data_IF_114579173250
#
_entry.id   IF_114579173250
#
_cell.length_a   1.000
_cell.length_b   1.000
_cell.length_c   1.000
_cell.angle_alpha   90.00
_cell.angle_beta   90.00
_cell.angle_gamma   90.00
#
_symmetry.space_group_name_H-M   'P 1'
#
loop_
_entity.id
_entity.type
_entity.pdbx_description
1 polymer ?
#
# COMPACT_ATOMS: atom_id res chain seq x y z
N UNK A 1 0.92 22.47 26.61
CA UNK A 1 0.69 22.69 25.53
C UNK A 1 -1.18 22.73 25.53
N UNK A 2 -1.63 23.75 24.73
CA UNK A 2 -2.85 23.07 24.91
C UNK A 2 -3.57 22.43 24.20
N UNK A 3 -5.46 22.00 24.41
CA UNK A 3 -5.69 20.59 23.61
C UNK A 3 -6.10 20.74 21.90
N UNK A 4 -5.17 22.49 21.80
CA UNK A 4 -5.87 22.51 20.36
C UNK A 4 -4.44 22.49 19.49
N UNK A 5 -3.22 22.55 20.26
CA UNK A 5 -2.07 22.32 19.93
C UNK A 5 -1.68 21.10 19.27
N UNK A 6 -2.37 19.85 20.07
CA UNK A 6 -2.45 18.27 20.02
C UNK A 6 -3.38 17.83 19.08
N UNK A 7 -4.12 18.96 18.49
CA UNK A 7 -5.79 18.35 17.35
C UNK A 7 -5.08 18.90 15.85
N UNK A 8 -4.84 20.24 15.69
CA UNK A 8 -4.18 20.80 14.11
C UNK A 8 -3.20 20.23 13.70
N UNK A 9 -2.68 18.91 13.84
CA UNK A 9 -1.90 18.17 12.68
C UNK A 9 -2.96 17.74 12.29
N UNK A 10 -3.65 16.76 12.87
CA UNK A 10 -4.95 15.96 12.60
C UNK A 10 -5.96 16.45 11.56
N UNK A 11 -6.53 17.83 12.32
CA UNK A 11 -7.25 18.55 11.20
C UNK A 11 -6.59 18.97 9.78
N UNK A 12 -5.15 19.51 9.61
CA UNK A 12 -4.34 19.56 8.56
C UNK A 12 -4.48 18.40 7.99
N UNK A 13 -4.29 17.14 8.32
CA UNK A 13 -4.04 15.79 7.91
C UNK A 13 -5.37 15.44 7.45
N UNK A 14 -6.58 15.71 8.08
CA UNK A 14 -7.58 15.48 7.64
C UNK A 14 -8.05 16.03 6.52
N UNK A 15 -7.88 17.69 6.16
CA UNK A 15 -7.78 18.62 4.95
C UNK A 15 -6.89 18.21 4.29
N UNK A 16 -5.94 17.88 3.67
CA UNK A 16 -4.86 17.62 3.10
C UNK A 16 -5.09 16.22 2.33
N UNK A 17 -5.96 15.10 3.17
CA UNK A 17 -6.23 13.98 2.70
C UNK A 17 -7.85 14.29 1.83
N UNK A 18 -8.25 14.83 2.28
CA UNK A 18 -10.19 15.22 1.41
C UNK A 18 -9.46 16.02 0.14
N UNK A 19 -8.74 16.38 -0.14
CA UNK A 19 -7.64 17.64 -0.84
C UNK A 19 -7.44 16.42 -2.23
N UNK A 20 -6.83 16.03 -1.15
CA UNK A 20 -5.71 14.55 -2.66
C UNK A 20 -7.01 13.64 -2.97
N UNK A 21 -7.98 13.35 -1.87
CA UNK A 21 -9.26 11.93 -2.71
C UNK A 21 -10.13 12.99 -3.45
N UNK A 22 -10.58 14.23 -3.51
CA UNK A 22 -11.17 14.93 -4.29
C UNK A 22 -10.20 15.31 -5.62
N UNK A 23 -9.12 15.61 -5.63
CA UNK A 23 -8.22 15.74 -7.08
C UNK A 23 -7.77 14.21 -7.65
N UNK A 24 -7.65 13.14 -6.51
CA UNK A 24 -7.53 12.14 -7.71
C UNK A 24 -8.82 11.72 -8.10
N UNK A 25 -9.99 11.53 -7.78
CA UNK A 25 -11.10 11.29 -8.04
C UNK A 25 -11.48 12.52 -9.33
N UNK A 26 -11.25 13.48 -9.24
CA UNK A 26 -11.32 14.23 -10.58
C UNK A 26 -9.98 14.05 -11.22
N UNK A 27 -9.53 13.39 -11.41
CA UNK A 27 -7.74 13.38 -12.03
C UNK A 27 -8.16 11.51 -12.74
N UNK A 28 -9.40 10.63 -11.98
CA UNK A 28 -9.27 9.50 -12.47
C UNK A 28 -10.47 9.44 -13.99
N UNK A 29 -11.63 10.32 -13.66
CA UNK A 29 -12.32 11.27 -14.61
C UNK A 29 -14.12 10.68 -14.17
N UNK A 30 -14.81 11.01 -14.96
CA UNK A 30 -15.93 10.68 -14.22
C UNK A 30 -16.65 10.04 -15.82
N UNK A 31 -17.45 8.46 -15.55
CA UNK A 31 -17.61 7.92 -16.59
C UNK A 31 -18.78 8.79 -17.47
N UNK A 32 -18.82 8.38 -18.55
CA UNK A 32 -19.83 9.95 -19.49
C UNK A 32 -21.34 9.17 -19.23
N UNK A 33 -21.46 8.42 -19.30
CA UNK A 33 -22.72 7.53 -18.84
C UNK A 33 -23.60 7.44 -17.66
N UNK A 34 -22.75 7.66 -16.41
CA UNK A 34 -22.88 8.25 -14.71
C UNK A 34 -23.19 9.53 -14.60
N UNK A 35 -24.05 9.52 -13.96
CA UNK A 35 -24.31 11.31 -13.79
C UNK A 35 -23.79 11.60 -12.65
N UNK A 36 -22.68 12.90 -12.71
CA UNK A 36 -22.13 13.28 -11.66
C UNK A 36 -22.63 13.32 -9.85
N UNK A 37 -23.36 13.49 -10.23
CA UNK A 37 -24.52 13.36 -8.62
C UNK A 37 -24.22 11.94 -8.02
N UNK A 38 -24.37 10.75 -8.81
CA UNK A 38 -24.13 9.47 -8.18
C UNK A 38 -22.84 8.78 -7.92
N UNK A 39 -21.86 9.11 -9.28
CA UNK A 39 -20.60 8.66 -9.07
C UNK A 39 -19.66 9.90 -7.65
N UNK A 40 -19.98 11.41 -7.28
CA UNK A 40 -19.92 11.31 -5.94
C UNK A 40 -20.56 11.18 -4.65
N UNK A 41 -22.06 10.66 -5.09
CA UNK A 41 -22.34 10.19 -3.82
C UNK A 41 -21.90 8.69 -3.42
N UNK A 42 -21.33 8.41 -4.37
CA UNK A 42 -20.87 6.52 -4.06
C UNK A 42 -18.92 6.99 -3.76
N UNK A 43 -18.32 7.89 -4.32
CA UNK A 43 -16.95 8.52 -3.95
C UNK A 43 -17.11 9.19 -2.74
N UNK A 44 -18.74 9.49 -1.69
CA UNK A 44 -18.51 9.86 -0.28
C UNK A 44 -18.83 8.68 0.02
N UNK A 45 -19.50 7.57 0.14
CA UNK A 45 -19.28 6.65 0.61
C UNK A 45 -18.21 5.77 0.70
N UNK A 46 -17.17 5.63 -0.14
CA UNK A 46 -16.06 5.10 0.22
C UNK A 46 -14.73 6.41 0.57
N UNK A 47 -14.71 7.43 0.62
CA UNK A 47 -14.56 8.61 1.47
C UNK A 47 -15.12 8.17 3.50
N UNK A 48 -15.81 8.01 3.27
CA UNK A 48 -16.89 7.58 4.50
C UNK A 48 -16.37 6.77 5.01
N UNK A 49 -15.74 5.40 4.36
CA UNK A 49 -15.27 4.69 5.21
C UNK A 49 -13.31 4.66 5.78
N UNK A 50 -13.23 5.77 4.79
CA UNK A 50 -11.61 6.07 4.88
C UNK A 50 -11.55 6.76 6.21
N UNK A 51 -12.66 8.11 6.27
CA UNK A 51 -12.86 8.46 7.70
C UNK A 51 -13.08 7.59 8.66
N UNK A 52 -13.41 6.67 8.45
CA UNK A 52 -13.77 5.35 9.72
C UNK A 52 -12.58 4.83 10.35
N UNK A 53 -11.74 4.50 9.40
CA UNK A 53 -10.47 3.69 9.29
C UNK A 53 -9.64 5.24 9.80
N UNK A 54 -9.29 5.94 9.67
CA UNK A 54 -8.75 7.77 10.03
C UNK A 54 -9.15 7.61 11.45
N UNK A 55 -10.65 7.65 11.59
CA UNK A 55 -10.99 7.65 13.54
C UNK A 55 -10.58 6.56 14.30
N UNK A 56 -10.86 5.47 13.75
CA UNK A 56 -9.93 4.48 14.47
C UNK A 56 -8.81 4.38 14.72
N UNK A 57 -8.12 4.59 13.69
CA UNK A 57 -6.61 4.89 13.75
C UNK A 57 -5.87 5.64 14.97
N UNK A 58 -6.97 7.28 14.74
CA UNK A 58 -6.47 8.07 15.63
C UNK A 58 -6.89 7.84 17.43
N UNK A 59 -7.86 6.74 17.69
CA UNK A 59 -8.61 6.48 18.58
C UNK A 59 -7.53 5.50 19.46
N UNK A 60 -7.06 4.05 18.46
CA UNK A 60 -6.59 3.08 19.17
C UNK A 60 -5.13 3.71 19.13
N UNK A 61 -4.52 4.34 17.93
CA UNK A 61 -3.19 4.31 18.49
C UNK A 61 -2.41 5.43 18.79
N UNK A 62 -3.23 6.94 18.10
CA UNK A 62 -2.49 8.15 18.07
C UNK A 62 -3.08 9.08 19.42
N UNK A 63 -4.54 9.27 20.11
CA UNK A 63 -4.98 9.71 20.89
C UNK A 63 -4.24 9.44 22.31
N UNK A 64 -3.99 10.67 22.92
CA UNK A 64 -3.19 10.17 24.43
C UNK A 64 -4.13 8.70 25.28
N UNK A 65 -3.83 8.15 25.93
CA UNK A 65 -4.71 7.68 26.58
C UNK A 65 -5.00 8.17 28.42
N UNK A 66 -5.98 7.68 28.33
CA UNK A 66 -7.39 8.70 29.32
C UNK A 66 -5.97 8.53 30.61
N UNK A 67 -6.10 9.19 31.55
CA UNK A 67 -5.54 9.79 32.71
C UNK A 67 -5.92 8.55 33.68
N UNK A 68 -4.62 7.84 34.53
CA UNK A 68 -4.55 6.67 35.23
C UNK A 68 -4.32 5.50 34.30
N UNK A 69 -4.87 5.61 32.71
CA UNK A 69 -4.57 4.32 32.26
C UNK A 69 -2.53 3.98 31.74
N UNK A 70 -1.88 3.21 32.24
CA UNK A 70 -0.30 3.09 31.46
C UNK A 70 -0.62 2.29 30.35
N UNK A 71 0.39 2.35 29.79
CA UNK A 71 0.78 1.49 28.27
C UNK A 71 1.39 0.35 28.75
N UNK A 72 0.69 -0.70 28.17
CA UNK A 72 1.57 -2.36 28.47
C UNK A 72 2.43 -2.05 28.54
N UNK A 73 3.33 -3.20 29.18
CA UNK A 73 4.80 -2.92 28.48
C UNK A 73 5.29 -3.19 27.14
N UNK A 74 5.89 -2.45 26.40
CA UNK A 74 6.43 -2.25 25.02
C UNK A 74 7.07 -3.77 25.23
N UNK A 75 6.32 -4.26 23.95
CA UNK A 75 6.90 -5.74 23.23
C UNK A 75 6.19 -6.94 23.96
N UNK A 76 5.26 -7.47 23.44
CA UNK A 76 4.62 -8.87 23.52
C UNK A 76 5.55 -9.87 22.28
N UNK A 77 5.77 -9.27 21.25
CA UNK A 77 6.03 -10.09 20.37
C UNK A 77 7.49 -10.83 20.16
N UNK A 78 7.81 -12.05 20.64
CA UNK A 78 8.92 -12.60 19.97
C UNK A 78 9.65 -12.46 19.30
N UNK A 79 11.10 -12.20 18.99
CA UNK A 79 12.01 -12.19 18.13
C UNK A 79 11.81 -12.65 16.76
N UNK A 80 11.63 -14.35 17.03
CA UNK A 80 11.00 -15.18 15.79
C UNK A 80 9.41 -14.44 15.35
N UNK A 81 8.77 -14.14 16.33
CA UNK A 81 7.56 -13.89 15.36
C UNK A 81 7.52 -12.71 14.56
N UNK A 82 8.34 -11.78 14.87
CA UNK A 82 8.68 -10.42 14.02
C UNK A 82 9.27 -10.84 12.85
N UNK A 83 10.28 -11.90 12.85
CA UNK A 83 11.10 -12.61 12.07
C UNK A 83 10.03 -13.42 10.83
N UNK A 84 9.61 -14.04 11.16
CA UNK A 84 8.25 -14.70 10.66
C UNK A 84 7.53 -13.74 9.75
N UNK A 85 6.63 -12.84 10.22
CA UNK A 85 5.49 -12.08 10.06
C UNK A 85 6.21 -11.21 9.01
N UNK A 86 7.55 -10.63 9.03
CA UNK A 86 8.16 -10.09 8.12
C UNK A 86 8.38 -10.40 6.73
N UNK A 87 8.83 -12.00 6.81
CA UNK A 87 9.23 -12.90 5.52
C UNK A 87 7.91 -12.99 4.81
N UNK A 88 7.05 -13.77 5.67
CA UNK A 88 5.29 -13.79 5.09
C UNK A 88 4.96 -12.78 4.32
N UNK A 89 4.79 -11.70 5.42
CA UNK A 89 4.77 -10.44 4.58
C UNK A 89 4.97 -9.98 3.46
N UNK A 90 6.28 -9.96 3.49
CA UNK A 90 7.41 -9.46 1.87
C UNK A 90 6.78 -10.33 0.98
N UNK A 91 7.04 -12.05 1.53
CA UNK A 91 6.65 -13.16 0.11
C UNK A 91 5.42 -12.50 -0.23
N UNK A 92 4.41 -12.24 0.44
CA UNK A 92 2.90 -11.55 0.17
C UNK A 92 2.71 -10.61 -0.83
N UNK A 93 3.65 -9.96 -0.39
CA UNK A 93 3.60 -8.35 -1.48
C UNK A 93 4.59 -8.39 -2.35
N UNK A 94 5.25 -9.01 -2.51
CA UNK A 94 5.93 -10.09 -3.70
C UNK A 94 5.10 -10.71 -4.42
N UNK A 95 4.11 -11.94 -4.13
CA UNK A 95 3.14 -12.18 -5.28
C UNK A 95 2.40 -10.76 -4.94
N UNK A 96 2.05 -10.25 -4.42
CA UNK A 96 0.87 -9.07 -4.75
C UNK A 96 0.78 -9.00 -6.20
N UNK A 97 2.07 -8.34 -5.97
CA UNK A 97 2.92 -6.91 -6.99
C UNK A 97 3.14 -7.77 -8.30
N UNK A 98 4.16 -9.09 -8.40
CA UNK A 98 3.74 -9.63 -9.76
C UNK A 98 2.77 -9.85 -10.06
N UNK A 99 2.34 -10.77 -9.17
CA UNK A 99 0.51 -10.70 -9.31
C UNK A 99 -0.62 -9.15 -10.31
N UNK A 100 -0.69 -8.39 -9.73
CA UNK A 100 -0.86 -7.14 -10.28
C UNK A 100 0.04 -6.37 -11.38
N UNK A 101 1.35 -6.74 -12.06
CA UNK A 101 1.80 -6.57 -12.87
C UNK A 101 1.31 -7.24 -14.13
N UNK A 102 1.47 -8.94 -13.79
CA UNK A 102 0.93 -9.65 -15.04
C UNK A 102 -0.24 -10.11 -14.87
N UNK A 103 -1.42 -9.48 -14.10
CA UNK A 103 -2.68 -9.28 -14.45
C UNK A 103 -2.94 -8.49 -15.76
N UNK A 104 -2.51 -6.93 -15.26
CA UNK A 104 -2.20 -5.31 -16.36
C UNK A 104 -1.83 -6.42 -17.72
N UNK A 105 -0.79 -6.70 -17.61
CA UNK A 105 -0.08 -7.12 -19.18
C UNK A 105 -1.26 -7.95 -19.87
N UNK A 106 -1.93 -8.97 -19.27
CA UNK A 106 -2.80 -9.83 -19.90
C UNK A 106 -3.95 -9.26 -20.06
N UNK A 107 -4.43 -8.18 -19.38
CA UNK A 107 -5.90 -7.61 -19.70
C UNK A 107 -5.23 -6.84 -20.90
N UNK A 108 -3.98 -6.48 -21.10
CA UNK A 108 -3.93 -5.40 -22.22
C UNK A 108 -3.50 -6.58 -23.59
N UNK A 109 -3.04 -7.44 -23.55
CA UNK A 109 -2.80 -8.84 -24.35
C UNK A 109 -4.22 -9.59 -24.77
N UNK A 110 -4.72 -9.72 -23.55
CA UNK A 110 -6.20 -10.76 -24.06
C UNK A 110 -7.12 -9.88 -24.35
N UNK A 111 -7.60 -8.89 -24.21
CA UNK A 111 -8.70 -8.46 -23.76
C UNK A 111 -9.54 -9.16 -22.79
N UNK A 112 -9.78 -9.63 -22.15
CA UNK A 112 -10.83 -10.50 -21.06
C UNK A 112 -11.18 -9.27 -20.45
N UNK A 113 -12.79 -8.75 -20.27
CA UNK A 113 -13.50 -8.06 -19.64
C UNK A 113 -13.37 -8.49 -17.82
N UNK A 114 -13.39 -7.32 -17.50
CA UNK A 114 -13.20 -7.45 -15.87
C UNK A 114 -14.57 -8.10 -15.27
N UNK A 115 -14.44 -9.43 -14.76
CA UNK A 115 -15.05 -9.75 -13.87
C UNK A 115 -15.17 -11.15 -14.55
N UNK A 116 -15.26 -11.59 -15.54
CA UNK A 116 -15.18 -12.85 -16.09
C UNK A 116 -13.27 -13.88 -15.96
N UNK A 117 -12.82 -13.11 -14.83
CA UNK A 117 -11.19 -13.09 -14.94
C UNK A 117 -11.49 -14.07 -13.31
N UNK A 118 -11.98 -13.71 -12.32
CA UNK A 118 -11.67 -14.60 -11.11
C UNK A 118 -10.75 -15.64 -10.70
N UNK A 119 -10.92 -16.55 -11.49
CA UNK A 119 -9.89 -17.24 -11.13
C UNK A 119 -8.98 -17.60 -12.02
N UNK A 120 -8.32 -16.17 -12.79
CA UNK A 120 -7.39 -16.07 -13.47
C UNK A 120 -5.76 -16.30 -12.79
N UNK A 121 -5.31 -16.76 -13.33
CA UNK A 121 -3.64 -17.19 -12.47
C UNK A 121 -3.07 -16.05 -11.78
N UNK A 122 -2.53 -14.69 -12.64
CA UNK A 122 -2.37 -13.67 -11.88
C UNK A 122 -3.56 -13.22 -10.89
N UNK A 123 -5.16 -12.85 -10.56
CA UNK A 123 -5.71 -12.99 -9.44
C UNK A 123 -5.54 -14.25 -8.77
N UNK A 124 -5.45 -15.22 -9.18
CA UNK A 124 -4.58 -16.21 -7.45
C UNK A 124 -3.81 -15.90 -6.95
N UNK A 125 -2.54 -14.67 -7.34
CA UNK A 125 -1.55 -14.91 -7.20
C UNK A 125 -1.52 -13.62 -6.53
N UNK A 126 -2.13 -12.65 -6.65
CA UNK A 126 -2.84 -11.47 -5.93
C UNK A 126 -3.82 -11.88 -5.16
N UNK A 127 -4.68 -12.48 -4.40
CA UNK A 127 -5.52 -13.54 -3.49
C UNK A 127 -4.67 -14.33 -3.07
N UNK A 128 -3.37 -14.84 -3.29
CA UNK A 128 -2.28 -15.20 -2.17
C UNK A 128 -1.60 -14.10 -1.44
N UNK A 129 -1.26 -12.87 -2.41
CA UNK A 129 -0.95 -11.85 -1.16
C UNK A 129 -1.63 -10.97 -0.65
N UNK A 130 -2.79 -10.96 -0.80
CA UNK A 130 -3.77 -10.16 -0.08
C UNK A 130 -4.41 -11.45 1.33
N UNK A 131 -4.13 -12.36 1.09
CA UNK A 131 -4.26 -13.42 1.78
C UNK A 131 -3.23 -13.73 3.20
N UNK A 132 -2.60 -13.86 2.71
CA UNK A 132 -1.00 -13.27 3.47
C UNK A 132 -1.45 -12.17 4.38
N UNK A 133 -1.73 -11.33 3.92
CA UNK A 133 -1.64 -9.79 4.73
C UNK A 133 -2.73 -9.74 5.67
N UNK A 134 -4.27 -10.52 5.28
CA UNK A 134 -5.24 -10.69 5.99
C UNK A 134 -5.21 -11.73 6.80
N UNK A 135 -4.38 -13.16 6.63
CA UNK A 135 -3.93 -14.03 7.44
C UNK A 135 -3.32 -13.37 8.77
N UNK A 136 -2.58 -12.59 8.76
CA UNK A 136 -1.00 -11.97 9.39
C UNK A 136 -1.59 -10.90 10.18
N UNK A 137 -2.81 -10.23 9.68
CA UNK A 137 -3.66 -9.36 10.35
C UNK A 137 -4.54 -10.18 11.53
N UNK A 138 -5.00 -11.61 11.11
CA UNK A 138 -5.72 -11.91 11.81
C UNK A 138 -5.27 -12.42 12.98
N UNK A 139 -4.02 -13.70 13.11
CA UNK A 139 -3.34 -13.88 13.82
C UNK A 139 -2.63 -12.59 14.74
N UNK A 140 -2.40 -11.91 14.26
CA UNK A 140 -1.86 -10.40 15.18
C UNK A 140 -3.08 -9.65 16.41
N UNK A 141 -4.50 -10.30 15.65
CA UNK A 141 -5.38 -9.64 16.31
C UNK A 141 -5.74 -10.61 17.60
N UNK A 142 -5.44 -12.28 17.19
CA UNK A 142 -5.53 -12.65 18.36
C UNK A 142 -5.13 -13.29 19.30
N UNK A 143 -3.37 -12.90 18.35
CA UNK A 143 -2.44 -12.98 19.45
C UNK A 143 -2.56 -11.41 20.85
N UNK A 144 -3.09 -10.19 20.07
CA UNK A 144 -3.09 -9.38 20.95
C UNK A 144 -4.49 -9.51 21.57
N UNK A 145 -5.26 -10.20 21.55
CA UNK A 145 -6.10 -10.34 22.40
C UNK A 145 -6.15 -11.59 23.24
N UNK A 146 -5.30 -12.49 22.89
CA UNK A 146 -4.89 -13.78 24.07
C UNK A 146 -4.12 -13.33 24.86
N UNK A 147 -2.82 -12.52 24.69
CA UNK A 147 -1.60 -12.47 25.37
C UNK A 147 -1.62 -10.77 25.93
N UNK A 148 -2.61 -9.87 25.55
CA UNK A 148 -2.47 -8.64 26.00
C UNK A 148 -3.50 -8.70 27.14
N UNK A 149 -3.43 -7.76 28.60
CA UNK A 149 -4.76 -7.06 29.12
C UNK A 149 -4.83 -5.89 28.69
N UNK A 150 -5.90 -5.39 29.27
CA UNK A 150 -6.33 -3.66 29.23
C UNK A 150 -7.67 -3.55 28.23
N UNK A 151 -7.49 -2.55 28.19
CA UNK A 151 -8.49 -1.77 26.75
C UNK A 151 -8.08 -2.12 25.64
N UNK A 152 -8.96 -2.15 24.22
CA UNK A 152 -8.16 -2.20 22.82
C UNK A 152 -7.56 -0.90 22.60
N UNK A 153 -7.60 -0.10 23.19
CA UNK A 153 -6.22 1.17 23.00
C UNK A 153 -5.22 1.08 23.55
N UNK A 154 -5.19 0.40 24.86
CA UNK A 154 -4.00 -0.09 25.62
C UNK A 154 -3.30 -1.09 24.58
N UNK A 155 -3.95 -2.03 24.28
CA UNK A 155 -3.52 -3.56 23.78
C UNK A 155 -2.89 -3.17 22.47
N UNK A 156 -3.47 -2.50 21.27
CA UNK A 156 -2.58 -1.68 20.08
C UNK A 156 -1.48 -1.12 20.38
N UNK A 157 -1.42 -0.21 21.60
CA UNK A 157 -0.48 0.08 22.03
C UNK A 157 1.01 -0.52 22.29
N UNK A 158 0.67 -1.41 22.96
CA UNK A 158 1.26 -2.12 23.61
C UNK A 158 2.58 -2.68 22.42
N UNK A 159 2.04 -2.65 21.69
CA UNK A 159 2.75 -2.95 20.19
C UNK A 159 2.07 -2.38 18.90
N UNK A 160 2.53 -1.25 18.27
CA UNK A 160 2.35 -0.21 17.47
C UNK A 160 2.36 -1.14 16.34
N UNK A 161 3.36 -2.00 16.06
CA UNK A 161 3.55 -2.28 14.51
C UNK A 161 2.23 -3.38 14.40
N UNK A 162 2.05 -4.43 15.37
CA UNK A 162 1.33 -5.27 15.46
C UNK A 162 -0.78 -4.40 15.09
N UNK A 163 -0.69 -3.39 16.27
CA UNK A 163 -1.95 -2.90 15.64
C UNK A 163 -2.04 -1.95 14.66
N UNK A 164 -1.16 -1.66 13.76
CA UNK A 164 -1.20 -1.25 12.44
C UNK A 164 -1.62 -2.22 11.75
N UNK A 165 -0.86 -3.39 11.37
CA UNK A 165 -1.12 -4.82 10.79
C UNK A 165 -2.37 -5.38 10.50
N UNK A 166 -3.04 -4.84 11.66
CA UNK A 166 -4.55 -5.22 12.03
C UNK A 166 -5.10 -4.09 11.63
N UNK A 167 -4.85 -2.84 11.35
CA UNK A 167 -5.77 -2.53 10.88
C UNK A 167 -5.46 -2.29 9.41
N UNK A 168 -4.39 -2.38 8.89
CA UNK A 168 -4.10 -2.76 7.49
C UNK A 168 -4.61 -3.31 6.88
N UNK A 169 -4.84 -5.03 7.48
CA UNK A 169 -5.45 -6.26 7.11
C UNK A 169 -7.08 -5.66 7.25
N UNK A 170 -7.60 -5.23 8.00
CA UNK A 170 -8.88 -4.76 7.95
C UNK A 170 -9.41 -3.88 7.07
N UNK A 171 -8.39 -2.87 6.76
CA UNK A 171 -8.41 -2.07 5.39
C UNK A 171 -8.58 -2.59 4.47
N UNK A 172 -7.58 -3.55 3.73
CA UNK A 172 -7.27 -4.38 2.52
C UNK A 172 -8.78 -5.47 2.55
N UNK A 173 -9.40 -5.83 3.73
CA UNK A 173 -10.78 -6.49 3.64
C UNK A 173 -11.70 -6.03 3.17
N UNK A 174 -11.87 -4.50 3.19
CA UNK A 174 -12.65 -3.88 2.82
C UNK A 174 -12.45 -3.18 1.05
N UNK A 175 -10.90 -3.20 1.27
CA UNK A 175 -10.14 -2.70 -0.52
C UNK A 175 -10.42 -3.70 -1.26
N UNK A 176 -10.42 -5.24 -1.37
CA UNK A 176 -11.10 -6.13 -2.24
C UNK A 176 -12.34 -6.00 -2.31
N UNK A 177 -13.59 -6.22 -1.67
CA UNK A 177 -14.71 -6.09 -2.80
C UNK A 177 -14.93 -4.50 -3.27
N UNK A 178 -14.39 -3.70 -2.57
CA UNK A 178 -14.38 -2.38 -3.19
C UNK A 178 -14.41 -2.12 -4.80
N UNK A 179 -13.19 -2.87 -5.42
CA UNK A 179 -13.37 -2.39 -6.86
C UNK A 179 -13.77 -3.65 -7.47
N UNK A 180 -14.67 -4.25 -7.09
CA UNK A 180 -15.57 -5.48 -8.16
C UNK A 180 -16.74 -4.42 -7.71
N UNK A 181 -16.90 -4.14 -7.04
CA UNK A 181 -18.17 -3.38 -6.96
C UNK A 181 -18.04 -1.98 -7.37
N UNK A 182 -17.11 -1.15 -7.39
CA UNK A 182 -17.03 0.11 -8.44
C UNK A 182 -17.40 -0.78 -9.79
N UNK A 183 -16.85 -1.51 -10.08
CA UNK A 183 -16.93 -1.94 -11.92
C UNK A 183 -17.96 -2.30 -11.93
N UNK A 184 -19.24 -2.96 -11.19
CA UNK A 184 -20.41 -2.90 -11.11
C UNK A 184 -21.36 -1.84 -11.30
N UNK A 185 -20.88 -1.08 -10.45
CA UNK A 185 -21.42 0.61 -11.13
C UNK A 185 -21.32 1.38 -12.01
N UNK A 186 -20.07 1.12 -12.35
CA UNK A 186 -19.48 2.35 -13.07
C UNK A 186 -18.91 1.69 -14.17
N UNK A 187 -18.82 0.56 -14.62
CA UNK A 187 -18.31 -0.09 -15.57
C UNK A 187 -16.52 -0.24 -15.33
N UNK A 188 -15.88 -0.77 -16.70
CA UNK A 188 -14.83 -0.61 -17.04
C UNK A 188 -13.99 1.22 -16.19
N UNK A 189 -12.97 1.04 -15.59
CA UNK A 189 -12.02 1.83 -15.19
C UNK A 189 -11.66 2.70 -17.04
N UNK A 190 -12.05 3.89 -16.36
CA UNK A 190 -11.71 5.15 -17.54
C UNK A 190 -10.25 5.32 -17.59
N UNK A 191 -9.51 4.92 -16.54
CA UNK A 191 -8.36 5.49 -16.25
C UNK A 191 -7.90 4.87 -14.89
N UNK A 192 -6.71 4.01 -14.54
CA UNK A 192 -5.81 3.37 -13.44
C UNK A 192 -6.08 4.51 -12.31
N UNK A 193 -6.52 5.41 -12.22
CA UNK A 193 -6.76 6.29 -10.78
C UNK A 193 -8.07 6.58 -10.36
N UNK A 194 -8.42 5.34 -10.82
CA UNK A 194 -10.37 5.16 -9.71
C UNK A 194 -10.11 4.79 -8.21
N UNK A 195 -10.59 5.44 -7.74
CA UNK A 195 -10.58 5.37 -6.00
C UNK A 195 -10.13 4.00 -5.50
N UNK A 196 -10.75 3.03 -5.56
CA UNK A 196 -10.85 1.55 -5.68
C UNK A 196 -8.66 1.33 -5.47
N UNK A 197 -8.76 1.83 -6.47
CA UNK A 197 -7.04 1.51 -6.72
C UNK A 197 -6.17 2.10 -6.28
N UNK A 198 -6.38 3.36 -5.62
CA UNK A 198 -5.67 4.06 -4.85
C UNK A 198 -5.63 3.49 -3.53
N UNK A 199 -6.73 3.26 -2.87
CA UNK A 199 -6.84 2.36 -1.62
C UNK A 199 -6.01 1.13 -1.62
N UNK A 200 -6.27 0.63 -2.63
CA UNK A 200 -5.16 -0.80 -2.75
C UNK A 200 -3.82 -0.53 -2.70
N UNK A 201 -3.95 0.59 -3.47
CA UNK A 201 -2.24 1.08 -3.54
C UNK A 201 -1.56 1.23 -2.30
N UNK A 202 -2.55 2.61 -1.34
CA UNK A 202 -1.39 2.78 -0.02
C UNK A 202 -2.24 1.23 0.80
N UNK A 203 -2.87 0.02 0.68
CA UNK A 203 -2.59 -0.93 1.33
C UNK A 203 -1.74 -1.56 1.22
N UNK A 204 -1.03 -2.08 -0.26
CA UNK A 204 0.00 -2.24 -0.53
C UNK A 204 1.33 -1.83 -0.15
N UNK A 205 1.24 -0.35 -0.29
CA UNK A 205 2.90 0.10 0.19
C UNK A 205 2.62 0.07 1.99
N UNK A 206 1.58 0.20 2.64
CA UNK A 206 1.42 0.02 3.59
C UNK A 206 1.51 -1.58 4.37
N UNK A 207 1.61 -2.44 3.33
CA UNK A 207 1.75 -3.77 3.71
C UNK A 207 3.74 -4.04 3.51
N UNK A 208 3.86 -3.31 3.00
CA UNK A 208 5.67 -3.16 1.93
C UNK A 208 6.31 -2.91 3.48
N UNK A 209 5.52 -1.66 3.92
CA UNK A 209 6.11 -0.78 5.21
C UNK A 209 6.23 -1.36 6.42
N UNK A 210 5.28 -2.51 6.48
CA UNK A 210 5.16 -3.09 7.65
C UNK A 210 6.12 -4.33 7.95
N UNK A 211 6.24 -4.93 6.38
CA UNK A 211 7.17 -6.08 6.15
C UNK A 211 8.45 -5.42 6.61
N UNK A 212 9.10 -4.49 6.14
CA UNK A 212 10.26 -3.81 6.70
C UNK A 212 10.59 -3.39 7.83
N UNK A 213 9.19 -2.72 8.05
CA UNK A 213 9.32 -2.49 9.99
C UNK A 213 9.43 -3.50 10.96
N UNK A 214 8.87 -4.72 10.40
CA UNK A 214 9.36 -6.10 11.23
C UNK A 214 10.42 -6.17 11.34
N UNK A 215 10.66 -6.70 9.85
CA UNK A 215 12.39 -7.12 9.77
C UNK A 215 13.47 -6.08 9.56
N UNK A 216 13.53 -5.26 9.75
CA UNK A 216 14.58 -4.02 10.65
C UNK A 216 14.70 -3.75 12.42
N UNK A 217 13.18 -4.29 12.60
CA UNK A 217 13.30 -4.46 14.06
C UNK A 217 14.24 -5.68 14.49
N UNK A 218 14.19 -6.38 13.71
CA UNK A 218 14.89 -8.06 14.64
C UNK A 218 16.43 -7.96 14.00
N UNK A 219 16.56 -7.66 12.71
CA UNK A 219 18.08 -7.40 12.45
C UNK A 219 19.30 -6.59 13.18
N UNK A 220 20.52 -7.35 13.10
CA UNK A 220 21.61 -5.90 13.58
C UNK A 220 21.58 -5.00 12.16
N UNK A 221 22.15 -4.02 12.04
CA UNK A 221 22.12 -2.98 11.57
C UNK A 221 23.62 -3.36 10.71
N UNK A 222 23.75 -3.38 9.83
CA UNK A 222 25.04 -4.06 9.12
C UNK A 222 25.37 -2.65 7.93
N UNK A 223 26.15 -1.88 7.85
CA UNK A 223 26.70 -0.97 6.60
C UNK A 223 27.40 -1.98 5.47
N UNK A 224 27.07 -1.75 4.34
CA UNK A 224 27.64 -2.49 3.35
C UNK A 224 28.25 -1.24 2.12
N UNK A 225 29.41 -1.66 1.92
CA UNK A 225 30.05 -0.34 1.10
C UNK A 225 30.16 -1.24 -0.69
N UNK A 226 29.69 -2.31 -0.62
CA UNK A 226 30.18 -3.06 -1.86
C UNK A 226 28.97 -4.32 -2.05
N UNK A 227 28.53 -4.00 -3.14
CA UNK A 227 27.16 -4.99 -3.09
C UNK A 227 27.77 -6.79 -2.98
N UNK A 228 28.84 -7.13 -3.00
CA UNK A 228 28.66 -8.05 -2.47
C UNK A 228 29.65 -8.52 -1.32
N UNK A 229 29.35 -7.59 -0.49
CA UNK A 229 28.94 -7.56 1.18
C UNK A 229 27.50 -8.03 1.65
N UNK A 230 26.69 -7.84 0.63
CA UNK A 230 25.19 -8.19 1.34
C UNK A 230 25.02 -9.28 1.69
N UNK A 231 24.56 -8.68 2.66
CA UNK A 231 23.62 -10.42 3.81
C UNK A 231 22.57 -10.82 2.87
N UNK A 232 21.91 -11.91 3.33
CA UNK A 232 20.89 -12.09 3.26
C UNK A 232 19.64 -11.52 3.84
N UNK A 233 19.77 -10.69 5.15
CA UNK A 233 18.84 -9.91 5.88
C UNK A 233 19.28 -8.54 4.63
N UNK A 234 19.82 -7.83 4.24
CA UNK A 234 19.88 -6.85 3.20
C UNK A 234 19.31 -7.19 2.13
N UNK A 235 19.59 -7.94 1.65
CA UNK A 235 18.84 -8.75 0.65
C UNK A 235 17.13 -8.74 0.50
N UNK A 236 16.35 -9.12 1.52
CA UNK A 236 15.11 -8.95 1.66
C UNK A 236 14.45 -7.67 2.22
N UNK A 237 15.38 -6.46 2.32
CA UNK A 237 15.23 -5.00 2.83
C UNK A 237 15.13 -4.46 1.60
N UNK A 238 16.15 -5.10 0.60
CA UNK A 238 16.22 -4.62 -1.03
C UNK A 238 15.35 -4.99 -1.48
N UNK A 239 14.68 -5.93 -1.64
CA UNK A 239 13.54 -6.87 -1.86
C UNK A 239 12.63 -6.06 -1.77
N UNK A 240 12.00 -6.04 -0.47
CA UNK A 240 11.01 -5.31 0.18
C UNK A 240 10.63 -4.08 -0.43
N UNK A 241 11.65 -2.99 -0.34
CA UNK A 241 11.94 -1.62 -0.89
C UNK A 241 11.82 -1.67 -2.61
N UNK A 242 12.44 -2.91 -3.49
CA UNK A 242 11.93 -2.81 -4.43
C UNK A 242 10.50 -2.89 -5.30
N UNK A 243 9.95 -4.07 -4.73
CA UNK A 243 8.51 -4.15 -4.84
C UNK A 243 7.66 -3.06 -3.82
N UNK A 244 7.80 -2.18 -3.01
CA UNK A 244 7.17 -1.29 -2.49
C UNK A 244 7.34 -0.22 -3.55
N UNK A 245 8.27 0.13 -4.31
CA UNK A 245 8.67 1.28 -5.50
C UNK A 245 7.69 0.57 -7.08
N UNK A 246 7.89 -0.64 -7.17
CA UNK A 246 7.04 -1.59 -7.97
C UNK A 246 5.39 -0.78 -8.09
N UNK A 247 5.10 -1.00 -7.25
CA UNK A 247 3.21 -0.63 -6.23
C UNK A 247 3.06 0.83 -6.92
N UNK A 248 4.15 1.52 -6.62
CA UNK A 248 3.82 3.28 -7.13
C UNK A 248 4.15 3.26 -8.59
N UNK A 249 5.47 2.69 -9.28
CA UNK A 249 6.14 2.64 -10.67
C UNK A 249 4.39 1.97 -11.71
N UNK A 250 3.82 0.95 -10.94
CA UNK A 250 2.53 0.39 -11.51
C UNK A 250 1.55 1.31 -11.66
N UNK A 251 1.13 1.93 -10.89
CA UNK A 251 0.10 3.09 -10.58
C UNK A 251 0.47 4.13 -11.68
N UNK A 252 1.37 4.80 -11.19
CA UNK A 252 1.89 5.80 -11.81
C UNK A 252 2.61 6.08 -12.98
N UNK A 253 2.61 4.95 -14.13
CA UNK A 253 3.46 4.70 -15.48
C UNK A 253 2.44 4.10 -16.38
N UNK A 254 1.42 3.38 -15.79
CA UNK A 254 0.52 2.90 -16.61
C UNK A 254 -0.10 2.90 -17.71
N UNK A 255 -0.22 4.31 -17.76
CA UNK A 255 -0.72 4.97 -18.68
C UNK A 255 0.07 5.24 -20.03
N UNK A 256 1.40 5.78 -19.43
CA UNK A 256 2.45 5.69 -20.53
C UNK A 256 3.01 4.20 -21.05
N UNK A 257 3.03 3.15 -20.44
CA UNK A 257 3.08 1.62 -20.52
C UNK A 257 2.86 1.36 -21.42
N UNK A 258 1.18 1.55 -21.76
CA UNK A 258 0.08 1.20 -22.75
C UNK A 258 0.55 1.88 -23.83
N UNK A 259 0.55 3.35 -23.58
CA UNK A 259 1.22 3.55 -24.68
C UNK A 259 2.54 3.23 -25.64
N UNK A 260 3.25 2.54 -24.96
CA UNK A 260 4.90 2.34 -25.38
C UNK A 260 4.52 0.80 -25.87
N UNK A 261 3.46 -0.25 -25.72
CA UNK A 261 3.24 -1.00 -25.61
C UNK A 261 2.12 -1.49 -27.17
N UNK A 262 2.14 -0.37 -27.57
CA UNK A 262 0.90 0.09 -28.95
C UNK A 262 -0.54 -0.52 -28.45
N UNK A 263 -0.97 -0.04 -27.38
CA UNK A 263 -2.08 -0.19 -26.99
C UNK A 263 -2.81 0.64 -27.35
N UNK A 264 -4.18 0.81 -28.02
CA UNK A 264 -4.71 2.06 -28.13
C UNK A 264 -5.22 3.36 -26.64
N UNK A 265 -4.78 4.03 -25.95
CA UNK A 265 -4.43 5.67 -25.14
C UNK A 265 -5.82 5.59 -25.58
N UNK A 266 -7.18 5.78 -23.88
CA UNK A 266 -8.20 6.60 -24.16
C UNK A 266 -7.82 8.09 -24.63
N UNK A 267 -8.89 8.92 -24.73
CA UNK A 267 -8.76 10.10 -25.35
C UNK A 267 -8.09 10.75 -23.81
N UNK A 268 -8.53 10.17 -22.16
CA UNK A 268 -8.18 11.27 -21.30
C UNK A 268 -6.32 10.85 -21.25
N UNK A 269 -5.84 9.83 -22.05
CA UNK A 269 -4.84 9.50 -21.56
C UNK A 269 -3.35 10.47 -22.69
N UNK A 270 -4.15 10.50 -23.64
CA UNK A 270 -3.91 11.10 -24.92
C UNK A 270 -3.44 12.92 -24.55
N UNK A 271 -4.36 13.29 -23.94
CA UNK A 271 -4.32 14.80 -23.07
C UNK A 271 -3.46 15.09 -21.92
N UNK A 272 -2.70 13.84 -21.25
CA UNK A 272 -1.85 14.19 -20.61
C UNK A 272 -0.54 14.89 -20.55
N UNK A 273 0.11 15.84 -19.96
CA UNK A 273 0.83 16.69 -20.26
C UNK A 273 2.27 15.45 -19.87
N UNK A 274 3.33 15.74 -20.95
CA UNK A 274 4.55 14.65 -20.92
C UNK A 274 5.30 15.18 -19.73
N UNK A 275 5.41 16.30 -19.44
CA UNK A 275 6.21 16.57 -18.07
C UNK A 275 5.86 15.51 -16.79
N UNK A 276 4.61 15.67 -16.32
CA UNK A 276 4.00 14.30 -15.58
C UNK A 276 4.63 13.25 -15.37
N UNK A 277 5.24 12.39 -16.75
CA UNK A 277 5.83 11.11 -16.52
C UNK A 277 6.95 11.18 -15.84
N UNK A 278 8.14 12.49 -15.77
CA UNK A 278 9.03 12.96 -15.22
C UNK A 278 8.51 13.16 -14.06
N UNK A 279 7.88 13.95 -13.38
CA UNK A 279 7.07 14.30 -11.82
C UNK A 279 6.97 13.11 -11.08
N UNK A 280 6.34 11.94 -12.22
CA UNK A 280 5.26 11.00 -11.01
C UNK A 280 7.09 10.14 -11.16
N UNK A 281 7.73 9.57 -12.10
CA UNK A 281 8.94 8.80 -12.06
C UNK A 281 10.39 9.44 -10.67
N UNK A 282 10.24 10.82 -10.66
CA UNK A 282 10.85 11.74 -9.56
C UNK A 282 10.37 11.24 -8.45
N UNK A 283 8.72 11.53 -8.15
CA UNK A 283 8.57 11.16 -6.95
C UNK A 283 8.20 10.22 -6.33
N UNK A 284 8.48 9.09 -7.28
CA UNK A 284 8.23 7.29 -6.72
C UNK A 284 9.48 7.32 -6.59
N UNK A 285 10.65 7.37 -7.33
CA UNK A 285 12.26 7.15 -6.81
C UNK A 285 12.62 7.98 -5.98
N UNK A 286 12.26 9.10 -5.27
CA UNK A 286 12.28 10.10 -4.26
C UNK A 286 11.84 9.53 -2.92
N UNK A 287 10.33 9.16 -3.17
CA UNK A 287 10.09 8.20 -1.82
C UNK A 287 10.73 6.85 -1.58
N UNK A 288 10.74 5.90 -2.21
CA UNK A 288 10.96 5.13 -2.01
C UNK A 288 12.87 4.89 -1.86
N UNK A 289 13.78 6.25 -2.22
CA UNK A 289 15.31 6.26 -2.04
C UNK A 289 15.07 6.81 -0.78
N UNK A 290 14.06 7.90 -0.06
CA UNK A 290 13.96 8.11 1.47
C UNK A 290 14.33 7.20 2.18
N UNK A 291 12.37 6.71 1.88
CA UNK A 291 12.42 4.95 2.64
C UNK A 291 14.16 4.03 3.25
N UNK A 292 14.68 4.10 1.97
CA UNK A 292 15.76 3.07 1.63
C UNK A 292 16.68 3.50 2.61
N UNK A 293 17.31 4.91 2.31
CA UNK A 293 18.21 5.62 2.79
C UNK A 293 17.96 5.69 4.36
N UNK A 294 17.05 5.67 4.68
CA UNK A 294 16.52 6.08 6.11
C UNK A 294 16.37 4.63 6.60
N UNK A 295 16.29 3.41 6.30
CA UNK A 295 16.04 2.03 6.69
C UNK A 295 17.57 1.44 6.61
N UNK A 296 17.97 1.32 5.60
CA UNK A 296 19.40 0.72 5.26
C UNK A 296 20.43 1.79 5.55
N UNK A 297 21.79 2.20 6.40
CA UNK A 297 22.68 2.95 6.18
C UNK A 297 23.71 3.01 5.49
N UNK A 298 23.34 1.83 4.41
CA UNK A 298 24.65 1.89 3.41
C UNK A 298 24.80 2.57 2.27
N UNK A 299 25.27 2.77 1.18
CA UNK A 299 25.87 3.67 0.12
C UNK A 299 24.80 3.31 -0.65
N UNK A 300 24.23 3.34 -1.38
CA UNK A 300 23.76 2.90 -2.80
C UNK A 300 22.73 2.26 -2.68
N UNK A 301 22.29 2.19 -0.85
CA UNK A 301 20.85 0.84 -0.98
C UNK A 301 19.64 1.31 -1.51
N UNK A 302 19.76 2.84 -1.50
CA UNK A 302 18.18 3.09 -2.82
C UNK A 302 18.57 3.17 -3.96
N UNK A 303 19.71 3.22 -4.88
CA UNK A 303 20.34 2.76 -5.69
C UNK A 303 19.84 1.25 -6.47
N UNK A 304 20.80 0.13 -5.21
CA UNK A 304 20.41 -1.03 -5.61
C UNK A 304 18.68 -1.77 -5.47
N UNK A 305 18.30 -1.45 -4.47
CA UNK A 305 16.17 -0.74 -4.41
C UNK A 305 15.86 -0.58 -5.80
N UNK A 306 16.13 0.90 -6.30
CA UNK A 306 15.55 1.18 -7.42
C UNK A 306 16.29 0.24 -8.64
N UNK A 307 17.07 -0.50 -9.02
CA UNK A 307 17.47 -1.09 -9.71
C UNK A 307 16.85 -2.54 -9.97
N UNK A 308 16.94 -2.99 -9.09
CA UNK A 308 16.43 -4.31 -8.30
C UNK A 308 14.63 -3.93 -8.90
N UNK A 309 13.85 -2.91 -8.90
CA UNK A 309 12.57 -3.04 -9.51
C UNK A 309 12.60 -2.59 -10.76
N UNK A 310 13.60 -1.98 -11.16
CA UNK A 310 13.45 -1.92 -12.82
C UNK A 310 13.70 -2.81 -13.76
N UNK A 311 14.63 -3.91 -13.32
CA UNK A 311 14.82 -5.48 -13.65
C UNK A 311 13.37 -6.15 -13.23
N UNK A 312 12.68 -6.26 -12.14
CA UNK A 312 11.83 -6.64 -11.93
C UNK A 312 10.72 -6.68 -12.67
N UNK A 313 10.48 -4.93 -13.35
CA UNK A 313 9.39 -4.78 -13.93
C UNK A 313 9.87 -4.60 -15.75
N UNK A 314 10.93 -4.98 -15.74
CA UNK A 314 11.47 -5.21 -17.32
C UNK A 314 10.91 -6.52 -17.62
N UNK A 315 11.41 -7.20 -16.55
CA UNK A 315 11.07 -8.76 -16.31
C UNK A 315 9.57 -8.81 -16.87
N UNK A 316 8.68 -8.15 -16.54
CA UNK A 316 7.20 -9.18 -16.10
C UNK A 316 6.41 -7.68 -17.18
N UNK A 317 6.82 -6.95 -17.86
CA UNK A 317 6.06 -6.02 -18.97
C UNK A 317 6.61 -6.82 -19.86
N UNK A 318 7.47 -7.13 -19.74
CA UNK A 318 7.75 -8.76 -21.62
C UNK A 318 6.68 -9.95 -22.08
#
# INVERSE_FOLDING_TARGET
>A
MTAFSQRLPWVIAAVVGLGLFVAFAVWGGIPADVSAGAFWAQSGVFLLVLCVFAIAFWHLLARPLAPGLRQPRKDALTFRAREVLALVLAFGGVAGVVGSLWDEVWHRTYGIPFGEDLFWRPHLLIYFGFATAGACGFWALLYLNRRLRGNFQQRFRANTMVGLLIMNAAFLLYALPADPVWHLIFGEDITPWSVPHLILLVSFVLTQLLALALHVSTWRRHEWHVIFRLRLSDSLSLLILATMQMVWLQLMLIDWDAAIVGVNLGPLELYRPEWLLAANLTACTAFAGVVATRVTPSPGAATAAGELAQVIRLLLIR
#
